data_IF_856695194811
#
_entry.id   IF_856695194811
#
_cell.length_a   1.000
_cell.length_b   1.000
_cell.length_c   1.000
_cell.angle_alpha   90.00
_cell.angle_beta   90.00
_cell.angle_gamma   90.00
#
_symmetry.space_group_name_H-M   'P 1'
#
loop_
_entity.id
_entity.type
_entity.pdbx_description
1 polymer ?
#
# COMPACT_ATOMS: atom_id res chain seq x y z
N UNK A 1 13.93 -21.49 13.93
CA UNK A 1 15.22 -21.05 14.47
C UNK A 1 15.77 -19.80 13.70
N UNK A 2 15.66 -18.20 14.19
CA UNK A 2 16.42 -17.90 13.40
C UNK A 2 15.42 -16.31 14.09
N UNK A 3 16.05 -15.81 14.95
CA UNK A 3 16.95 -14.78 15.50
C UNK A 3 17.23 -13.51 14.79
N UNK A 4 16.61 -12.63 15.47
CA UNK A 4 17.56 -11.36 15.18
C UNK A 4 16.63 -9.97 15.10
N UNK A 5 15.72 -9.89 15.49
CA UNK A 5 15.06 -8.32 15.57
C UNK A 5 16.60 -7.61 15.94
N UNK A 6 17.03 -6.63 15.23
CA UNK A 6 18.37 -5.95 15.23
C UNK A 6 17.37 -4.43 16.26
N UNK A 7 17.09 -4.62 17.39
CA UNK A 7 16.17 -3.34 17.94
C UNK A 7 17.79 -2.07 17.32
N UNK A 8 17.23 -0.86 16.69
CA UNK A 8 18.45 0.08 16.60
C UNK A 8 19.12 0.22 17.88
N UNK A 9 20.90 0.06 17.58
CA UNK A 9 21.19 0.90 18.67
C UNK A 9 20.72 1.86 19.75
N UNK A 10 20.49 2.10 21.41
CA UNK A 10 20.04 2.75 21.82
C UNK A 10 20.83 4.30 21.51
N UNK A 11 20.06 5.05 20.93
CA UNK A 11 20.74 6.49 20.61
C UNK A 11 22.13 7.01 20.96
N UNK A 12 22.96 6.68 20.38
CA UNK A 12 24.32 6.29 21.27
C UNK A 12 24.64 7.58 22.58
N UNK A 13 24.23 6.62 23.72
CA UNK A 13 24.74 7.32 24.96
C UNK A 13 26.41 8.53 24.52
N UNK A 14 25.89 9.30 24.00
CA UNK A 14 27.37 10.30 23.74
C UNK A 14 27.90 11.06 25.21
N UNK A 15 29.14 10.55 24.84
CA UNK A 15 30.20 10.97 26.01
C UNK A 15 29.59 11.79 27.53
N UNK A 16 28.78 12.46 26.47
CA UNK A 16 28.63 13.95 27.23
C UNK A 16 27.49 13.90 28.23
N UNK A 17 26.61 13.00 28.23
CA UNK A 17 25.63 12.44 28.84
C UNK A 17 25.97 11.56 30.44
N UNK A 18 27.27 10.97 30.18
CA UNK A 18 28.35 10.21 31.32
C UNK A 18 28.18 11.02 32.73
N UNK A 19 28.51 12.52 32.52
CA UNK A 19 29.28 13.44 33.29
C UNK A 19 28.12 14.27 34.44
N UNK A 20 27.63 14.16 34.23
CA UNK A 20 26.25 15.26 34.33
C UNK A 20 25.51 13.85 36.37
N UNK A 21 25.88 15.07 37.15
CA UNK A 21 25.40 14.38 38.56
C UNK A 21 23.58 14.72 39.01
N UNK A 22 23.33 13.98 37.58
CA UNK A 22 21.74 14.45 38.18
C UNK A 22 20.88 12.93 36.94
N UNK A 23 19.53 13.05 37.57
CA UNK A 23 18.72 11.90 37.26
C UNK A 23 18.27 11.99 35.14
N UNK A 24 18.36 11.22 35.11
CA UNK A 24 18.25 11.11 33.55
C UNK A 24 16.81 9.98 33.05
N UNK A 25 15.97 10.34 32.12
CA UNK A 25 15.36 11.89 32.19
C UNK A 25 15.13 12.67 33.11
N UNK A 26 15.53 14.14 32.99
CA UNK A 26 15.28 15.31 33.68
C UNK A 26 13.69 15.12 34.45
N UNK A 27 12.75 14.81 32.93
CA UNK A 27 11.03 14.88 33.39
C UNK A 27 10.92 13.36 33.76
N UNK A 28 10.00 12.57 34.26
CA UNK A 28 9.66 11.30 34.04
C UNK A 28 8.35 11.34 33.20
N UNK A 29 7.82 12.96 32.71
CA UNK A 29 6.97 12.75 32.07
C UNK A 29 7.10 13.53 31.12
N UNK A 30 7.02 13.52 29.65
CA UNK A 30 7.49 14.90 28.37
C UNK A 30 5.79 14.48 27.43
N UNK A 31 5.57 15.63 27.05
CA UNK A 31 4.87 15.80 25.64
C UNK A 31 6.18 15.14 24.74
N UNK A 32 5.24 14.36 23.89
CA UNK A 32 6.29 13.84 22.51
C UNK A 32 5.86 14.79 21.02
N UNK A 33 5.61 13.87 20.30
CA UNK A 33 5.08 14.63 19.45
C UNK A 33 3.66 14.85 19.38
N UNK A 34 3.59 16.16 18.65
CA UNK A 34 2.03 16.79 18.84
C UNK A 34 2.19 17.03 17.09
N UNK A 35 0.41 16.49 16.62
CA UNK A 35 0.74 17.02 15.58
C UNK A 35 -1.06 16.76 14.86
N UNK A 36 -1.66 16.52 14.30
CA UNK A 36 -2.74 16.29 13.71
C UNK A 36 -3.26 14.97 12.58
N UNK A 37 -4.59 14.37 13.07
CA UNK A 37 -4.91 13.29 12.43
C UNK A 37 -6.15 13.79 11.41
N UNK A 38 -5.89 14.19 10.60
CA UNK A 38 -7.53 14.93 9.74
C UNK A 38 -7.66 16.26 10.95
N UNK A 39 -8.42 16.05 11.33
CA UNK A 39 -9.36 17.55 11.71
C UNK A 39 -8.91 17.06 12.94
N UNK A 40 -8.72 16.07 13.81
CA UNK A 40 -8.50 15.92 15.35
C UNK A 40 -6.75 16.06 15.86
N UNK A 41 -6.48 17.18 16.63
CA UNK A 41 -5.16 17.82 17.37
C UNK A 41 -5.31 16.22 18.48
N UNK A 42 -3.67 15.75 18.20
CA UNK A 42 -3.37 14.58 18.68
C UNK A 42 -1.68 14.90 19.66
N UNK A 43 -1.81 14.54 20.44
CA UNK A 43 -0.57 14.95 21.35
C UNK A 43 -0.30 13.63 22.16
N UNK A 44 1.46 12.99 21.83
CA UNK A 44 1.84 11.52 22.55
C UNK A 44 1.98 12.18 23.89
N UNK A 45 1.76 11.07 24.85
CA UNK A 45 2.45 11.76 26.11
C UNK A 45 3.30 10.22 26.56
N UNK A 46 4.77 10.72 27.04
CA UNK A 46 6.28 9.58 26.84
C UNK A 46 5.86 9.40 28.50
N UNK A 47 5.53 8.57 29.00
CA UNK A 47 6.62 8.14 30.45
C UNK A 47 8.14 7.34 30.83
N UNK A 48 8.27 7.72 31.42
CA UNK A 48 9.87 7.36 31.92
C UNK A 48 9.73 6.88 32.95
N UNK A 49 9.64 5.57 32.77
CA UNK A 49 9.29 4.65 34.16
C UNK A 49 10.96 4.45 35.29
N UNK A 50 12.03 4.96 34.60
CA UNK A 50 13.09 4.77 34.83
C UNK A 50 13.78 6.24 34.57
N UNK A 51 14.67 6.50 35.78
CA UNK A 51 15.51 7.32 35.59
C UNK A 51 16.97 7.23 36.53
N UNK A 52 17.65 7.31 35.50
CA UNK A 52 19.18 6.98 35.82
C UNK A 52 20.23 8.15 36.22
N UNK A 53 21.00 8.14 37.31
CA UNK A 53 21.77 8.75 37.77
C UNK A 53 23.11 8.39 37.74
N UNK A 54 23.92 8.73 36.39
CA UNK A 54 25.32 7.75 36.66
C UNK A 54 26.32 8.52 36.95
N UNK A 55 26.80 9.22 37.85
CA UNK A 55 27.71 9.66 38.82
C UNK A 55 26.98 9.26 39.92
N UNK A 56 26.04 9.04 40.88
CA UNK A 56 25.84 8.24 41.84
C UNK A 56 25.88 7.11 41.83
N UNK A 57 25.35 6.15 40.45
CA UNK A 57 25.22 5.40 40.47
C UNK A 57 23.60 4.15 40.82
N UNK A 58 22.80 5.67 40.93
CA UNK A 58 21.55 4.90 41.68
C UNK A 58 20.17 4.96 40.49
N UNK A 59 19.08 4.69 40.54
CA UNK A 59 17.93 4.31 39.65
C UNK A 59 16.93 4.69 40.82
N UNK A 60 16.17 5.53 40.38
CA UNK A 60 14.73 5.67 40.44
C UNK A 60 13.75 4.79 39.67
N UNK A 61 12.97 4.31 40.27
CA UNK A 61 11.78 3.65 39.97
C UNK A 61 10.18 4.20 39.89
N UNK A 62 9.76 4.53 39.39
CA UNK A 62 8.38 5.07 39.30
C UNK A 62 7.38 3.84 38.81
N UNK A 63 6.75 2.76 40.23
CA UNK A 63 5.93 1.58 39.74
C UNK A 63 4.34 2.28 39.64
N UNK A 64 4.04 3.61 39.82
CA UNK A 64 2.89 3.98 39.51
C UNK A 64 3.25 5.57 39.50
N UNK A 65 2.46 6.21 37.51
CA UNK A 65 2.20 7.44 37.85
C UNK A 65 0.54 7.89 37.27
N UNK A 66 0.99 8.93 38.06
CA UNK A 66 -0.70 9.51 37.27
C UNK A 66 -1.02 11.00 37.10
N UNK A 67 -1.16 11.56 36.32
CA UNK A 67 -0.85 12.84 35.23
C UNK A 67 -1.99 13.76 34.83
N UNK A 68 -2.24 14.48 34.99
CA UNK A 68 -3.65 15.55 34.46
C UNK A 68 -2.79 16.32 33.70
N UNK A 69 -3.56 16.16 32.58
CA UNK A 69 -3.17 17.14 31.59
C UNK A 69 -4.25 18.32 31.49
N UNK A 70 -4.05 19.34 30.98
CA UNK A 70 -4.94 20.63 30.91
C UNK A 70 -4.43 21.06 29.16
N UNK A 71 -5.44 20.99 28.51
CA UNK A 71 -5.74 21.68 27.22
C UNK A 71 -5.95 23.47 27.54
N UNK A 72 -4.97 24.30 26.91
CA UNK A 72 -5.40 25.77 26.88
C UNK A 72 -6.67 25.56 25.61
N UNK A 73 -7.76 26.06 26.01
CA UNK A 73 -8.79 26.05 25.42
C UNK A 73 -8.99 27.58 24.69
N UNK A 74 -8.51 28.00 23.51
CA UNK A 74 -8.72 29.30 23.13
C UNK A 74 -9.58 29.09 22.10
N UNK A 75 -9.75 28.15 21.17
CA UNK A 75 -11.05 28.40 20.09
C UNK A 75 -12.15 26.97 19.99
N UNK A 76 -13.13 27.66 20.67
CA UNK A 76 -14.56 26.35 20.06
C UNK A 76 -14.66 26.84 18.81
N UNK A 77 -14.21 26.07 18.02
CA UNK A 77 -14.79 26.02 16.53
C UNK A 77 -16.00 25.08 16.29
N UNK A 78 -16.58 25.46 15.76
CA UNK A 78 -18.18 25.05 14.72
C UNK A 78 -17.36 23.13 14.99
N UNK A 79 -18.40 22.61 15.45
CA UNK A 79 -18.53 21.03 15.50
C UNK A 79 -18.59 20.77 13.54
N UNK A 80 -17.81 20.16 12.57
CA UNK A 80 -18.02 19.22 11.77
C UNK A 80 -17.84 18.04 12.26
N UNK A 81 -18.96 17.44 12.06
CA UNK A 81 -18.77 15.96 12.41
C UNK A 81 -18.20 15.06 11.47
N UNK A 82 -17.00 14.74 12.35
CA UNK A 82 -16.15 13.64 11.26
C UNK A 82 -17.22 12.53 10.78
N UNK A 83 -16.65 11.54 9.62
CA UNK A 83 -17.24 9.82 9.46
C UNK A 83 -17.26 9.41 10.78
N UNK A 84 -18.55 8.50 10.45
CA UNK A 84 -18.32 7.34 11.35
C UNK A 84 -17.33 6.21 11.52
N UNK A 85 -16.97 6.42 10.22
CA UNK A 85 -15.62 4.97 9.97
C UNK A 85 -14.37 5.54 10.62
N UNK A 86 -14.00 6.92 10.36
CA UNK A 86 -12.62 7.47 11.16
C UNK A 86 -13.15 7.53 12.49
N UNK A 87 -14.28 7.82 12.90
CA UNK A 87 -14.33 7.93 14.89
C UNK A 87 -13.99 6.12 15.20
N UNK A 88 -14.48 5.26 14.23
CA UNK A 88 -13.65 4.26 15.07
C UNK A 88 -12.21 3.78 14.86
N UNK A 89 -11.62 4.27 13.90
CA UNK A 89 -9.58 4.26 14.09
C UNK A 89 -9.47 5.47 14.76
N UNK A 90 -10.00 6.41 15.39
CA UNK A 90 -9.64 7.15 16.10
C UNK A 90 -9.57 6.80 17.92
N UNK A 91 -10.64 5.54 17.82
CA UNK A 91 -11.26 5.62 18.78
C UNK A 91 -10.55 4.56 19.82
N UNK A 92 -9.63 3.46 18.44
CA UNK A 92 -8.80 2.59 18.93
C UNK A 92 -7.26 3.47 18.92
N UNK A 93 -6.89 4.36 18.47
CA UNK A 93 -6.14 5.45 18.72
C UNK A 93 -5.66 6.25 19.63
N UNK A 94 -6.43 6.87 19.97
CA UNK A 94 -6.69 8.15 21.08
C UNK A 94 -7.15 7.27 22.46
N UNK A 95 -6.77 7.54 23.67
CA UNK A 95 -6.85 6.78 24.83
C UNK A 95 -7.99 8.05 25.69
N UNK A 96 -8.47 8.80 24.58
CA UNK A 96 -9.58 10.02 25.10
C UNK A 96 -10.38 9.92 24.44
N UNK A 97 -10.30 9.50 22.94
CA UNK A 97 -11.21 9.53 21.79
C UNK A 97 -12.83 10.26 22.47
N UNK A 98 -13.42 9.73 23.31
CA UNK A 98 -15.06 9.50 23.52
C UNK A 98 -15.04 10.76 24.75
N UNK A 99 -13.75 11.41 25.56
CA UNK A 99 -13.68 12.25 26.77
C UNK A 99 -13.79 13.88 26.80
N UNK A 100 -12.69 13.71 25.02
CA UNK A 100 -12.23 15.05 24.88
C UNK A 100 -13.62 16.57 24.19
N UNK A 101 -14.22 17.08 24.36
CA UNK A 101 -14.79 18.42 23.57
C UNK A 101 -13.41 17.93 22.54
N UNK A 102 -13.99 17.62 21.01
CA UNK A 102 -13.04 17.71 19.73
C UNK A 102 -12.43 19.03 19.52
N UNK A 103 -11.32 19.18 20.06
CA UNK A 103 -10.38 21.13 19.06
C UNK A 103 -10.22 20.41 18.05
N UNK A 104 -11.56 20.55 17.30
CA UNK A 104 -11.99 20.48 15.82
C UNK A 104 -11.41 22.21 15.65
N UNK A 105 -10.64 22.54 14.42
CA UNK A 105 -10.17 23.92 14.02
C UNK A 105 -11.39 24.05 13.38
N UNK A 106 -11.10 25.77 13.73
CA UNK A 106 -12.27 26.53 12.77
C UNK A 106 -11.82 26.46 11.64
N UNK A 107 -12.53 26.31 10.76
CA UNK A 107 -12.88 25.78 9.43
C UNK A 107 -11.75 26.67 8.44
N UNK A 108 -10.10 26.51 8.07
CA UNK A 108 -9.81 26.70 7.09
C UNK A 108 -10.46 27.43 5.59
N UNK A 109 -10.41 28.40 5.85
CA UNK A 109 -11.12 28.97 4.14
C UNK A 109 -10.76 28.18 3.19
N UNK A 110 -10.55 27.08 2.97
CA UNK A 110 -9.94 26.46 1.81
C UNK A 110 -10.38 27.41 0.71
N UNK A 111 -9.69 28.46 -0.29
CA UNK A 111 -9.35 28.60 -1.44
C UNK A 111 -10.61 27.99 -2.31
N UNK A 112 -11.55 28.02 -2.82
CA UNK A 112 -12.53 27.42 -3.45
C UNK A 112 -11.87 26.76 -4.42
N UNK A 113 -10.40 27.21 -4.99
CA UNK A 113 -10.00 27.10 -6.28
C UNK A 113 -8.40 26.40 -5.91
N UNK A 114 -8.60 25.44 -4.47
CA UNK A 114 -7.17 24.66 -3.96
C UNK A 114 -8.06 23.19 -4.13
N UNK A 115 -7.71 22.51 -5.33
CA UNK A 115 -8.19 21.09 -5.10
C UNK A 115 -7.89 20.44 -3.60
N UNK A 116 -8.64 20.10 -2.80
CA UNK A 116 -7.90 19.52 -1.32
C UNK A 116 -7.27 18.17 -2.28
N UNK A 117 -5.83 18.29 -0.79
CA UNK A 117 -4.66 17.89 -1.04
C UNK A 117 -4.95 16.15 -1.24
N UNK A 118 -4.62 15.47 -1.78
CA UNK A 118 -4.83 13.82 -2.38
C UNK A 118 -4.68 13.37 -0.92
N UNK A 119 -6.00 12.36 -0.60
CA UNK A 119 -5.64 11.41 0.85
C UNK A 119 -4.04 10.60 0.20
N UNK A 120 -3.52 10.22 1.41
CA UNK A 120 -2.18 9.73 1.71
C UNK A 120 -2.42 8.72 0.95
N UNK A 121 -1.54 8.35 -0.17
CA UNK A 121 -1.87 7.10 -1.25
C UNK A 121 -0.26 6.40 -1.39
N UNK A 122 -0.70 5.19 -1.18
CA UNK A 122 0.66 4.14 -1.57
C UNK A 122 0.59 4.41 -3.56
N UNK A 123 1.79 4.56 -4.03
CA UNK A 123 2.05 4.30 -5.82
C UNK A 123 3.08 2.75 -5.85
N UNK A 124 1.82 2.68 -6.61
CA UNK A 124 2.54 0.67 -7.05
C UNK A 124 2.87 1.14 -8.71
N UNK A 125 3.97 0.70 -9.09
CA UNK A 125 4.38 0.71 -9.93
C UNK A 125 4.33 -0.60 -10.57
N UNK A 126 3.23 -0.66 -12.05
CA UNK A 126 3.15 -2.38 -12.21
C UNK A 126 4.09 -2.11 -13.86
N UNK A 127 5.18 -3.51 -13.73
CA UNK A 127 5.83 -3.72 -15.12
C UNK A 127 5.52 -4.20 -15.77
N UNK A 128 4.61 -5.77 -15.63
CA UNK A 128 4.19 -6.60 -15.95
C UNK A 128 2.61 -6.51 -15.80
N UNK A 129 1.97 -7.19 -16.67
CA UNK A 129 0.00 -7.57 -16.35
C UNK A 129 0.24 -8.91 -15.98
N UNK A 130 -0.72 -8.66 -14.99
CA UNK A 130 -0.88 -10.05 -14.06
C UNK A 130 -1.94 -9.52 -12.82
N UNK A 131 -1.86 -10.84 -12.04
CA UNK A 131 -2.75 -10.58 -10.96
C UNK A 131 -1.36 -10.71 -9.91
N UNK A 132 -1.97 -9.36 -8.68
CA UNK A 132 -0.97 -9.32 -7.70
C UNK A 132 -1.50 -9.40 -6.00
N UNK A 133 -0.69 -9.89 -5.63
CA UNK A 133 -0.83 -10.06 -4.14
C UNK A 133 -0.11 -8.83 -2.86
N UNK A 134 -0.46 -8.14 -2.24
CA UNK A 134 -0.32 -7.92 -0.73
C UNK A 134 -0.59 -8.06 0.10
N UNK A 135 0.75 -8.47 0.96
CA UNK A 135 -0.11 -8.95 2.63
C UNK A 135 0.12 -7.88 3.55
N UNK A 136 -0.65 -8.25 4.61
CA UNK A 136 -0.31 -7.41 5.54
C UNK A 136 1.33 -6.95 5.77
N UNK A 137 1.89 -8.15 5.99
CA UNK A 137 3.55 -7.96 6.09
C UNK A 137 4.25 -6.91 4.97
N UNK A 138 3.90 -7.03 3.88
CA UNK A 138 4.23 -5.68 2.85
C UNK A 138 3.63 -4.72 3.54
N UNK A 139 2.90 -3.68 4.07
CA UNK A 139 2.60 -3.23 4.93
C UNK A 139 3.45 -2.50 6.02
N UNK A 140 3.35 -3.37 6.80
CA UNK A 140 4.37 -3.41 7.75
C UNK A 140 6.00 -3.26 7.56
N UNK A 141 6.42 -3.87 6.39
CA UNK A 141 7.77 -3.46 6.20
C UNK A 141 7.32 -2.21 5.69
N UNK A 142 6.53 -0.90 5.04
CA UNK A 142 6.57 0.38 5.26
C UNK A 142 6.68 0.97 6.09
N UNK A 143 5.91 0.43 7.33
CA UNK A 143 6.04 1.25 9.02
C UNK A 143 4.41 1.79 8.70
N UNK A 144 3.58 0.85 7.77
CA UNK A 144 2.36 1.31 8.13
C UNK A 144 1.79 -0.08 8.71
N UNK A 145 1.07 0.32 10.07
CA UNK A 145 0.26 -0.77 10.34
C UNK A 145 -0.75 -0.52 10.23
N UNK A 146 -2.05 -1.34 9.07
CA UNK A 146 -3.58 -0.95 8.63
C UNK A 146 -4.27 -2.00 9.01
N UNK A 147 -3.79 -2.51 10.61
CA UNK A 147 -4.46 -3.54 11.62
C UNK A 147 -5.71 -2.77 11.77
N UNK A 148 -5.45 -1.62 12.30
CA UNK A 148 -6.53 -0.31 13.22
C UNK A 148 -7.45 -0.25 11.82
N UNK A 149 -7.69 -0.51 10.53
CA UNK A 149 -8.17 0.16 9.77
C UNK A 149 -9.23 -0.90 9.08
N UNK A 150 -10.04 -0.21 8.70
CA UNK A 150 -11.99 -0.79 7.92
C UNK A 150 -10.95 -1.47 6.61
N UNK A 151 -11.62 -2.73 6.34
CA UNK A 151 -10.36 -3.42 5.13
C UNK A 151 -11.16 -2.65 3.93
N UNK A 152 -12.63 -2.29 4.15
CA UNK A 152 -13.58 -1.83 3.50
C UNK A 152 -13.27 -0.29 3.07
N UNK A 153 -12.25 0.30 3.44
CA UNK A 153 -11.64 1.88 3.16
C UNK A 153 -11.30 1.09 2.02
N UNK A 154 -10.16 0.28 1.51
CA UNK A 154 -8.99 -0.02 0.94
C UNK A 154 -9.46 -0.06 -0.83
N UNK A 155 -9.12 0.90 -1.07
CA UNK A 155 -9.35 1.58 -2.39
C UNK A 155 -8.12 1.96 -3.10
N UNK A 156 -8.46 1.05 -4.20
CA UNK A 156 -7.06 0.74 -5.65
C UNK A 156 -7.94 1.67 -6.55
N UNK A 157 -7.02 2.61 -7.43
CA UNK A 157 -7.64 3.47 -8.64
C UNK A 157 -6.78 3.58 -9.77
N UNK A 158 -6.72 3.30 -10.89
CA UNK A 158 -5.85 3.30 -11.92
C UNK A 158 -6.59 4.35 -12.90
N UNK A 159 -5.90 5.65 -13.21
CA UNK A 159 -6.14 6.88 -13.98
C UNK A 159 -7.86 7.19 -13.35
N UNK A 160 -7.82 7.14 -12.39
CA UNK A 160 -9.15 7.23 -12.12
C UNK A 160 -10.04 6.94 -11.25
N UNK A 161 -10.17 5.53 -12.31
CA UNK A 161 -11.07 4.42 -12.06
C UNK A 161 -10.76 3.69 -11.02
N UNK A 162 -11.87 3.02 -10.36
CA UNK A 162 -11.90 2.15 -9.35
C UNK A 162 -11.09 0.84 -10.02
N UNK A 163 -10.26 0.24 -9.33
CA UNK A 163 -9.74 -1.13 -9.36
C UNK A 163 -10.35 -2.13 -8.42
N UNK A 164 -11.21 -3.16 -9.08
CA UNK A 164 -11.35 -3.76 -8.22
C UNK A 164 -10.64 -4.80 -7.25
N UNK A 165 -10.55 -4.88 -5.76
CA UNK A 165 -9.74 -5.64 -5.35
C UNK A 165 -10.34 -7.06 -4.43
N UNK A 166 -9.58 -8.29 -4.37
CA UNK A 166 -10.16 -9.29 -3.50
C UNK A 166 -9.29 -9.23 -2.16
N UNK A 167 -9.83 -9.43 -0.99
CA UNK A 167 -9.03 -9.23 0.27
C UNK A 167 -9.41 -10.91 0.62
N UNK A 168 -8.32 -11.99 0.73
CA UNK A 168 -8.39 -12.96 1.68
C UNK A 168 -8.11 -12.57 2.89
N UNK A 169 -9.66 -13.32 4.09
CA UNK A 169 -9.11 -13.56 5.35
C UNK A 169 -9.78 -12.15 5.80
N UNK A 170 -10.36 -11.12 5.28
CA UNK A 170 -11.31 -9.90 6.28
C UNK A 170 -12.04 -10.64 6.49
N UNK A 171 -12.60 -11.60 7.29
CA UNK A 171 -13.99 -12.03 7.72
C UNK A 171 -14.54 -11.35 9.24
N UNK A 172 -13.17 -10.46 9.73
CA UNK A 172 -13.22 -9.94 11.05
C UNK A 172 -13.77 -8.40 10.54
N UNK A 173 -13.76 -7.94 9.25
CA UNK A 173 -13.76 -6.22 8.79
C UNK A 173 -12.10 -5.64 8.99
N UNK A 174 -10.61 -5.77 9.46
CA UNK A 174 -10.02 -5.71 9.23
C UNK A 174 -9.20 -6.28 8.99
N UNK A 175 -7.60 -5.18 7.92
CA UNK A 175 -6.94 -6.22 7.36
C UNK A 175 -5.59 -6.13 7.75
N UNK A 176 -5.76 -7.60 8.95
CA UNK A 176 -5.00 -7.90 9.89
C UNK A 176 -3.65 -8.82 9.53
N UNK A 177 -3.06 -9.15 10.10
CA UNK A 177 -1.83 -10.28 9.61
C UNK A 177 -2.27 -12.04 9.35
N UNK A 178 -1.67 -12.03 8.22
CA UNK A 178 -2.26 -13.37 7.62
C UNK A 178 -3.22 -13.12 6.70
N UNK A 179 -4.04 -11.48 5.89
CA UNK A 179 -4.73 -11.83 5.02
C UNK A 179 -3.78 -10.82 3.97
N UNK A 180 -4.25 -11.44 2.74
CA UNK A 180 -3.60 -10.93 1.59
C UNK A 180 -5.02 -10.43 0.45
N UNK A 181 -4.56 -8.80 0.13
CA UNK A 181 -5.00 -8.08 -0.97
C UNK A 181 -4.71 -8.58 -2.49
N UNK A 182 -5.66 -9.38 -3.13
CA UNK A 182 -5.70 -9.59 -4.39
C UNK A 182 -6.09 -8.28 -5.47
N UNK A 183 -5.23 -7.60 -6.37
CA UNK A 183 -5.88 -7.28 -7.28
C UNK A 183 -5.19 -7.42 -8.94
N UNK A 184 -5.74 -7.39 -9.98
CA UNK A 184 -5.69 -7.50 -11.33
C UNK A 184 -4.78 -6.03 -12.04
N UNK A 185 -3.23 -6.35 -12.41
CA UNK A 185 -2.82 -5.00 -13.27
C UNK A 185 -2.05 -4.86 -14.41
N UNK A 186 -2.10 -4.24 -15.19
CA UNK A 186 -2.31 -4.24 -16.30
C UNK A 186 -0.85 -3.31 -16.16
N UNK A 187 0.83 -3.54 -17.03
CA UNK A 187 1.35 -3.05 -18.00
C UNK A 187 0.81 -2.33 -18.42
N UNK A 188 2.00 -0.72 -19.01
CA UNK A 188 1.65 0.27 -20.26
C UNK A 188 2.54 -0.55 -21.46
N UNK A 189 2.24 -0.10 -22.56
CA UNK A 189 3.30 -0.73 -23.40
C UNK A 189 3.00 0.84 -24.87
N UNK A 190 3.90 1.35 -24.14
CA UNK A 190 4.33 3.13 -24.51
C UNK A 190 5.84 3.04 -25.04
N UNK A 191 5.84 4.05 -25.69
CA UNK A 191 7.46 4.25 -26.39
C UNK A 191 7.69 5.23 -25.50
N UNK A 192 7.30 5.49 -24.22
CA UNK A 192 8.11 5.95 -23.44
C UNK A 192 8.18 5.58 -21.85
N UNK A 193 7.30 4.69 -21.52
CA UNK A 193 7.46 3.22 -20.19
C UNK A 193 6.74 2.47 -20.75
N UNK A 194 7.19 1.23 -19.95
CA UNK A 194 7.12 0.51 -19.48
C UNK A 194 5.76 -0.25 -18.85
N UNK A 195 5.73 0.92 -17.95
CA UNK A 195 5.67 0.64 -16.32
C UNK A 195 4.13 1.80 -15.80
N UNK A 196 2.90 1.17 -15.89
CA UNK A 196 1.57 1.16 -15.53
C UNK A 196 1.67 1.93 -13.56
N UNK A 197 1.05 3.02 -13.19
CA UNK A 197 0.55 3.53 -11.78
C UNK A 197 -0.44 3.47 -11.12
N UNK A 198 -0.48 2.76 -10.41
CA UNK A 198 -1.68 2.41 -9.33
C UNK A 198 -1.81 2.83 -8.25
N UNK A 199 -2.86 3.43 -7.41
CA UNK A 199 -2.62 4.20 -6.25
C UNK A 199 -3.80 3.66 -5.53
N UNK A 200 -3.06 3.31 -4.18
CA UNK A 200 -3.88 2.46 -3.02
C UNK A 200 -4.32 3.60 -1.75
N UNK A 201 -5.27 3.83 -1.75
CA UNK A 201 -5.74 4.79 -0.46
C UNK A 201 -6.77 4.26 0.07
N UNK A 202 -7.18 5.41 0.76
CA UNK A 202 -8.54 5.15 1.76
C UNK A 202 -9.39 5.72 1.11
N UNK A 203 -10.62 5.23 1.14
CA UNK A 203 -11.94 5.79 1.00
C UNK A 203 -13.01 5.32 1.84
N UNK A 204 -13.96 6.19 2.44
CA UNK A 204 -14.85 6.33 3.18
C UNK A 204 -15.88 5.41 2.56
N UNK A 205 -16.40 5.54 1.63
CA UNK A 205 -17.62 4.90 0.45
C UNK A 205 -16.78 3.67 0.51
N UNK A 206 -15.82 3.54 0.50
CA UNK A 206 -15.21 1.47 0.49
C UNK A 206 -15.02 1.96 -0.85
N UNK A 207 -14.05 0.78 -1.26
CA UNK A 207 -13.15 0.43 -2.88
C UNK A 207 -14.06 -0.60 -3.53
N UNK A 208 -13.76 -0.70 -4.91
CA UNK A 208 -14.66 -1.36 -5.60
C UNK A 208 -13.71 -3.41 -5.35
N UNK A 209 -14.80 -4.03 -5.15
CA UNK A 209 -14.39 -5.60 -5.21
C UNK A 209 -15.01 -6.16 -5.90
N UNK A 210 -14.11 -7.32 -6.31
CA UNK A 210 -14.21 -8.67 -6.96
C UNK A 210 -15.05 -8.97 -6.36
N UNK A 211 -16.30 -9.47 -7.78
CA UNK A 211 -17.60 -10.37 -7.23
C UNK A 211 -16.81 -12.16 -7.76
N UNK A 212 -17.64 -12.77 -6.87
CA UNK A 212 -17.05 -14.23 -7.38
C UNK A 212 -18.18 -14.76 -7.76
N UNK A 213 -18.35 -15.66 -9.02
CA UNK A 213 -19.50 -16.56 -9.35
C UNK A 213 -19.20 -18.05 -9.43
N UNK A 214 -20.03 -18.78 -8.89
CA UNK A 214 -20.19 -20.27 -9.21
C UNK A 214 -19.84 -20.67 -10.37
N UNK A 215 -18.39 -21.47 -10.32
CA UNK A 215 -18.14 -22.03 -11.28
C UNK A 215 -17.94 -23.63 -11.50
N UNK A 216 -18.97 -24.28 -10.32
CA UNK A 216 -18.79 -25.77 -10.01
C UNK A 216 -19.14 -26.18 -11.47
N UNK A 217 -18.21 -27.23 -12.02
CA UNK A 217 -18.64 -27.74 -13.11
C UNK A 217 -19.60 -28.67 -13.01
N UNK A 218 -20.69 -28.69 -14.46
CA UNK A 218 -21.11 -29.92 -14.31
C UNK A 218 -21.26 -31.09 -14.67
N UNK A 219 -21.31 -32.02 -13.61
CA UNK A 219 -20.58 -33.63 -13.51
C UNK A 219 -21.28 -34.35 -14.43
N UNK A 220 -21.92 -33.55 -15.52
CA UNK A 220 -22.28 -34.39 -16.43
C UNK A 220 -21.69 -34.28 -17.85
N UNK A 221 -21.35 -33.02 -18.13
CA UNK A 221 -19.91 -32.25 -19.04
C UNK A 221 -19.06 -33.26 -19.04
N UNK A 222 -18.93 -33.72 -20.08
CA UNK A 222 -17.46 -34.08 -20.92
C UNK A 222 -16.52 -33.56 -20.54
N UNK A 223 -15.94 -34.73 -20.03
CA UNK A 223 -14.24 -33.96 -19.32
C UNK A 223 -13.36 -33.39 -20.92
N UNK A 224 -12.80 -32.45 -20.67
CA UNK A 224 -12.05 -31.76 -22.32
C UNK A 224 -10.12 -32.16 -22.07
N UNK A 225 -10.38 -32.96 -22.44
CA UNK A 225 -8.63 -33.41 -22.19
C UNK A 225 -7.72 -32.54 -23.37
N UNK A 226 -8.04 -31.50 -24.14
CA UNK A 226 -7.97 -30.64 -25.43
C UNK A 226 -8.27 -29.38 -25.19
N UNK A 227 -8.06 -28.43 -25.56
CA UNK A 227 -8.39 -26.89 -25.98
C UNK A 227 -7.26 -26.61 -26.53
N UNK A 228 -7.77 -25.25 -27.25
CA UNK A 228 -7.62 -24.33 -27.84
C UNK A 228 -6.27 -23.45 -27.53
N UNK A 229 -4.88 -22.85 -27.29
CA UNK A 229 -4.34 -22.19 -26.85
C UNK A 229 -3.45 -21.16 -27.98
N UNK A 230 -3.63 -19.80 -28.08
CA UNK A 230 -2.72 -19.38 -28.78
C UNK A 230 -1.40 -18.80 -27.94
N UNK A 231 -0.75 -19.11 -28.41
CA UNK A 231 0.51 -18.93 -27.95
C UNK A 231 1.78 -17.81 -28.46
N UNK A 232 1.99 -16.31 -28.46
CA UNK A 232 2.81 -15.27 -28.57
C UNK A 232 4.06 -15.64 -28.57
N UNK A 233 4.78 -15.33 -29.40
CA UNK A 233 6.21 -15.57 -29.57
C UNK A 233 7.49 -13.99 -29.58
N UNK A 234 6.58 -13.26 -30.59
CA UNK A 234 7.24 -11.89 -30.57
C UNK A 234 7.68 -11.00 -29.68
N UNK A 235 8.83 -10.21 -29.92
CA UNK A 235 9.66 -9.56 -28.79
C UNK A 235 10.38 -8.32 -29.25
N UNK A 236 10.35 -7.60 -28.64
CA UNK A 236 10.29 -6.11 -28.83
C UNK A 236 11.57 -5.67 -29.42
N UNK A 237 12.76 -5.80 -30.26
CA UNK A 237 14.02 -5.48 -29.83
C UNK A 237 14.75 -4.15 -30.93
N UNK A 238 14.15 -4.06 -31.77
CA UNK A 238 14.27 -3.37 -32.61
C UNK A 238 13.11 -2.00 -32.59
N UNK A 239 13.67 -1.27 -32.93
CA UNK A 239 12.85 -0.09 -33.23
C UNK A 239 12.58 0.41 -34.31
N UNK A 240 12.54 1.39 -35.24
CA UNK A 240 12.41 1.39 -36.83
C UNK A 240 11.36 2.97 -36.73
N UNK A 241 12.29 3.95 -36.91
CA UNK A 241 11.04 5.09 -37.22
C UNK A 241 11.15 5.57 -38.75
N UNK A 242 11.58 4.81 -39.26
CA UNK A 242 11.74 5.05 -40.95
C UNK A 242 9.97 4.39 -41.51
N UNK A 243 9.45 3.59 -40.70
CA UNK A 243 8.30 3.35 -40.72
C UNK A 243 7.16 4.24 -40.93
N UNK A 244 5.48 4.95 -41.97
CA UNK A 244 5.11 5.73 -41.41
C UNK A 244 4.48 5.55 -40.24
N UNK A 245 4.75 7.26 -39.30
CA UNK A 245 3.74 7.30 -38.22
C UNK A 245 2.87 7.78 -38.47
N UNK A 246 1.64 6.42 -38.11
CA UNK A 246 0.36 6.46 -37.92
C UNK A 246 0.76 5.87 -36.03
N UNK A 247 -0.49 6.80 -35.67
CA UNK A 247 -0.64 6.90 -34.35
C UNK A 247 -0.85 4.91 -33.84
N UNK A 248 -1.24 4.32 -34.70
CA UNK A 248 -2.27 2.54 -34.74
C UNK A 248 -1.05 1.94 -35.37
N UNK A 249 0.12 2.31 -35.40
CA UNK A 249 1.14 1.38 -36.36
C UNK A 249 1.95 1.18 -35.17
N UNK A 250 2.82 0.07 -35.50
CA UNK A 250 3.68 -0.35 -34.41
C UNK A 250 5.07 -0.32 -35.00
N UNK A 251 5.91 0.34 -34.08
CA UNK A 251 7.46 0.52 -34.28
C UNK A 251 8.47 -0.59 -34.08
N UNK A 252 8.18 -1.24 -32.70
CA UNK A 252 8.92 -2.00 -32.41
C UNK A 252 8.85 -3.34 -33.16
N UNK A 253 9.92 -3.88 -33.68
CA UNK A 253 10.03 -5.72 -34.20
C UNK A 253 10.97 -6.35 -33.53
N UNK A 254 10.72 -7.91 -33.73
CA UNK A 254 12.01 -8.70 -32.88
C UNK A 254 13.14 -8.45 -34.06
N UNK A 255 12.89 -8.76 -35.18
CA UNK A 255 14.10 -8.66 -36.00
C UNK A 255 13.70 -7.87 -37.66
N UNK A 256 14.61 -7.36 -38.50
CA UNK A 256 14.03 -6.75 -39.23
C UNK A 256 14.80 -7.99 -40.69
N UNK A 257 14.18 -8.39 -41.59
CA UNK A 257 14.86 -9.00 -42.44
C UNK A 257 15.32 -8.05 -44.03
N UNK A 258 15.98 -7.97 -44.70
CA UNK A 258 16.11 -7.51 -46.31
C UNK A 258 15.82 -8.20 -46.97
N UNK A 259 15.93 -7.52 -48.31
CA UNK A 259 15.43 -8.88 -49.52
C UNK A 259 16.69 -9.59 -49.55
N UNK A 260 16.33 -10.71 -49.88
CA UNK A 260 16.95 -11.91 -50.06
C UNK A 260 17.47 -12.60 -48.93
N UNK A 261 17.15 -11.87 -47.58
CA UNK A 261 17.75 -12.31 -46.48
C UNK A 261 16.36 -13.28 -45.96
N UNK A 262 16.96 -14.76 -45.04
CA UNK A 262 16.17 -15.94 -44.30
C UNK A 262 16.62 -15.74 -42.67
N UNK A 263 15.86 -16.27 -41.97
CA UNK A 263 16.30 -16.41 -40.25
C UNK A 263 15.35 -17.46 -39.90
N UNK A 264 16.01 -18.03 -39.67
CA UNK A 264 15.38 -19.64 -39.08
C UNK A 264 15.08 -19.31 -37.41
N UNK A 265 13.68 -19.13 -37.40
CA UNK A 265 13.66 -19.38 -35.37
C UNK A 265 13.00 -20.70 -35.01
N UNK A 266 12.96 -20.90 -33.85
CA UNK A 266 12.95 -22.56 -33.51
C UNK A 266 11.86 -22.46 -32.19
N UNK A 267 10.78 -22.81 -31.85
CA UNK A 267 10.16 -22.27 -30.77
C UNK A 267 9.44 -23.71 -30.35
N UNK A 268 9.89 -24.14 -28.89
CA UNK A 268 9.07 -25.26 -28.11
C UNK A 268 7.59 -24.99 -27.96
N UNK A 269 7.10 -25.88 -28.27
CA UNK A 269 5.14 -25.96 -27.84
C UNK A 269 5.32 -26.93 -26.70
N UNK A 270 4.78 -26.63 -25.83
CA UNK A 270 4.57 -27.11 -24.89
C UNK A 270 3.46 -28.18 -24.86
N UNK A 271 2.91 -29.22 -24.29
CA UNK A 271 1.62 -30.45 -24.61
C UNK A 271 0.85 -30.31 -26.22
N UNK A 272 1.20 -30.42 -27.22
CA UNK A 272 0.80 -30.42 -28.29
C UNK A 272 -0.30 -31.98 -28.30
N UNK A 273 -1.16 -31.56 -28.86
CA UNK A 273 -2.24 -32.54 -28.79
C UNK A 273 -1.82 -33.50 -29.89
N UNK A 274 -1.73 -34.96 -29.65
CA UNK A 274 -1.92 -35.83 -30.87
C UNK A 274 -2.53 -36.11 -31.75
N UNK A 275 -3.76 -35.40 -31.76
CA UNK A 275 -5.32 -35.97 -32.36
C UNK A 275 -5.56 -35.03 -33.44
N UNK A 276 -4.57 -34.06 -33.75
CA UNK A 276 -5.03 -32.94 -34.40
C UNK A 276 -3.77 -32.48 -35.57
N UNK A 277 -3.44 -33.01 -36.42
CA UNK A 277 -2.20 -32.66 -37.41
C UNK A 277 -1.85 -30.84 -37.80
N UNK A 278 -2.64 -29.96 -36.92
CA UNK A 278 -2.53 -28.61 -38.03
C UNK A 278 -2.59 -27.71 -36.66
N UNK A 279 -1.20 -26.31 -37.04
CA UNK A 279 -0.96 -25.51 -36.15
C UNK A 279 -1.03 -24.55 -37.21
N UNK A 280 -1.87 -23.40 -36.91
CA UNK A 280 -2.22 -22.05 -37.75
C UNK A 280 -1.17 -21.21 -37.40
N UNK A 281 -0.38 -20.61 -38.76
CA UNK A 281 0.57 -19.74 -38.12
C UNK A 281 0.63 -18.29 -38.47
N UNK A 282 0.14 -17.84 -37.63
CA UNK A 282 -0.14 -16.29 -38.21
C UNK A 282 0.94 -15.16 -38.33
N UNK A 283 1.64 -14.90 -39.39
CA UNK A 283 2.50 -13.96 -39.33
C UNK A 283 1.98 -12.36 -39.42
N UNK A 284 2.71 -11.55 -38.82
CA UNK A 284 2.14 -9.98 -38.83
C UNK A 284 3.70 -9.53 -39.84
N UNK A 285 3.46 -8.85 -40.95
CA UNK A 285 4.57 -8.46 -41.44
C UNK A 285 4.36 -7.02 -41.95
#
# INVERSE_FOLDING_TARGET
>A
MLSNILLPPAPNFTADMQAADRFQPANPVAIGMTGAIREQQVAQIQFFGLQFNPVQKTVKLYTKMRVKIHFNSTTRSTVVEDSPAFDRMLQHLLLNDTSANRLLRSTVTTRKDCPPPLPPALKLTIDKTGVYALSYDDFLALGLDVSLLDSHMIHMSHQGEAVPIFILGEEDGVFGPGDIMFFYAQATETLYTRSNIYWLSLKLEGGARLNFREATPNVNDPSLTTFKQTVHFEENHIYSPKWPNDLEKEHLFWFELKGGEGRQKSFNLHHPSTGRNYALFKFKL
#
